data_IF_700606854162
#
_entry.id   IF_700606854162
#
_cell.length_a   1.000
_cell.length_b   1.000
_cell.length_c   1.000
_cell.angle_alpha   90.00
_cell.angle_beta   90.00
_cell.angle_gamma   90.00
#
_symmetry.space_group_name_H-M   'P 1'
#
loop_
_entity.id
_entity.type
_entity.pdbx_description
1 polymer ?
#
# COMPACT_ATOMS: atom_id res chain seq x y z
N UNK A 1 -16.21 25.89 -2.58
CA UNK A 1 -16.12 27.04 -1.55
C UNK A 1 -14.48 27.00 -1.29
N UNK A 2 -13.73 26.85 -0.61
CA UNK A 2 -12.11 26.83 -0.44
C UNK A 2 -11.52 26.74 -1.86
N UNK A 3 -11.66 26.33 -2.68
CA UNK A 3 -10.87 26.39 -4.18
C UNK A 3 -11.40 27.53 -5.07
N UNK A 4 -12.69 27.96 -4.91
CA UNK A 4 -13.41 28.75 -5.60
C UNK A 4 -12.76 30.10 -5.39
N UNK A 5 -12.56 30.34 -3.83
CA UNK A 5 -11.71 31.45 -3.05
C UNK A 5 -10.22 31.32 -3.22
N UNK A 6 -9.68 30.56 -3.72
CA UNK A 6 -7.90 30.11 -4.02
C UNK A 6 -7.64 29.56 -3.10
N UNK A 7 -8.12 29.07 -2.26
CA UNK A 7 -7.61 29.26 -0.51
C UNK A 7 -7.38 27.54 -0.96
N UNK A 8 -5.72 26.85 -0.98
CA UNK A 8 -5.32 25.98 -0.94
C UNK A 8 -4.93 24.90 0.48
N UNK A 9 -4.89 25.41 1.28
CA UNK A 9 -4.41 25.19 2.80
C UNK A 9 -5.54 24.30 3.28
N UNK A 10 -5.31 22.97 3.69
CA UNK A 10 -6.25 22.10 3.98
C UNK A 10 -6.16 22.17 5.03
N UNK A 11 -7.84 21.99 5.52
CA UNK A 11 -8.00 21.99 7.06
C UNK A 11 -7.86 20.01 7.26
N UNK A 12 -7.53 20.12 8.75
CA UNK A 12 -8.02 18.70 9.36
C UNK A 12 -9.35 18.86 10.28
N UNK A 13 -10.03 17.89 9.44
CA UNK A 13 -11.47 17.95 9.94
C UNK A 13 -11.56 16.35 10.52
N UNK A 14 -12.74 15.83 11.59
CA UNK A 14 -13.11 14.71 10.81
C UNK A 14 -14.32 14.11 10.45
N UNK A 15 -14.51 13.21 10.38
CA UNK A 15 -15.40 13.02 9.06
C UNK A 15 -17.01 13.09 9.70
N UNK A 16 -17.15 12.70 10.74
CA UNK A 16 -18.47 13.12 11.47
C UNK A 16 -19.01 14.40 10.95
N UNK A 17 -17.91 15.50 11.74
CA UNK A 17 -18.37 16.77 11.60
C UNK A 17 -18.13 17.22 10.16
N UNK A 18 -17.55 16.98 9.31
CA UNK A 18 -17.33 17.63 8.08
C UNK A 18 -19.01 16.64 7.17
N UNK A 19 -19.55 16.27 7.88
CA UNK A 19 -21.15 15.48 7.75
C UNK A 19 -21.94 16.73 7.85
N UNK A 20 -22.14 17.03 9.44
CA UNK A 20 -22.35 17.56 10.21
C UNK A 20 -22.92 19.34 9.87
N UNK A 21 -21.22 19.66 9.13
CA UNK A 21 -21.07 21.16 8.48
C UNK A 21 -21.45 21.10 6.93
N UNK A 22 -21.82 20.24 6.82
CA UNK A 22 -22.26 19.67 4.77
C UNK A 22 -21.59 19.76 4.16
N UNK A 23 -20.35 19.63 4.16
CA UNK A 23 -19.24 19.65 3.48
C UNK A 23 -19.65 18.21 2.42
N UNK A 24 -19.92 17.01 3.30
CA UNK A 24 -20.40 15.72 2.61
C UNK A 24 -22.09 15.58 2.95
N UNK A 25 -22.53 15.88 1.49
CA UNK A 25 -24.22 15.87 1.75
C UNK A 25 -25.15 14.70 1.34
N UNK A 26 -24.12 13.52 2.12
CA UNK A 26 -24.76 11.88 1.78
C UNK A 26 -24.48 10.78 3.33
N UNK A 27 -24.73 10.52 4.10
CA UNK A 27 -24.12 9.53 4.86
C UNK A 27 -23.26 8.39 4.33
N UNK A 28 -24.24 8.10 3.47
CA UNK A 28 -23.50 6.72 2.34
C UNK A 28 -22.11 7.51 1.77
N UNK A 29 -21.95 8.43 1.16
CA UNK A 29 -20.90 9.12 0.79
C UNK A 29 -19.94 9.80 1.34
N UNK A 30 -20.12 10.02 2.73
CA UNK A 30 -19.66 10.56 3.60
C UNK A 30 -18.32 9.05 4.15
N UNK A 31 -19.09 8.01 3.95
CA UNK A 31 -18.74 6.70 4.54
C UNK A 31 -17.86 6.18 3.43
N UNK A 32 -17.87 6.42 2.06
CA UNK A 32 -17.32 5.98 0.74
C UNK A 32 -15.88 7.03 1.25
N UNK A 33 -15.72 8.18 1.03
CA UNK A 33 -14.26 9.11 1.35
C UNK A 33 -13.91 8.77 2.78
N UNK A 34 -14.43 7.95 4.02
CA UNK A 34 -13.70 7.49 5.08
C UNK A 34 -12.99 6.68 4.93
N UNK A 35 -14.07 5.46 4.06
CA UNK A 35 -13.38 4.16 3.51
C UNK A 35 -11.93 3.98 2.84
N UNK A 36 -12.26 5.01 1.34
CA UNK A 36 -11.06 5.64 0.57
C UNK A 36 -10.01 5.81 1.63
N UNK A 37 -10.14 7.11 2.82
CA UNK A 37 -8.71 7.26 3.60
C UNK A 37 -8.74 6.05 4.21
N UNK A 38 -9.19 5.45 5.08
CA UNK A 38 -8.83 4.16 5.35
C UNK A 38 -7.76 2.88 4.95
N UNK A 39 -8.42 2.68 3.24
CA UNK A 39 -7.79 2.11 2.21
C UNK A 39 -6.18 2.54 2.02
N UNK A 40 -6.49 3.72 1.40
CA UNK A 40 -5.20 4.64 1.94
C UNK A 40 -3.79 4.43 2.80
N UNK A 41 -3.89 4.33 4.06
CA UNK A 41 -3.46 4.52 5.63
C UNK A 41 -3.36 3.08 5.64
N UNK A 42 -3.89 1.92 5.36
CA UNK A 42 -3.34 0.56 5.22
C UNK A 42 -2.61 0.72 3.91
N UNK A 43 -2.28 0.88 3.17
CA UNK A 43 -1.66 1.18 2.35
C UNK A 43 0.05 1.46 2.53
N UNK A 44 -0.39 2.49 3.87
CA UNK A 44 1.02 2.70 4.50
C UNK A 44 1.23 3.88 4.37
N UNK A 45 0.32 4.99 3.67
CA UNK A 45 0.65 6.50 3.80
C UNK A 45 0.76 7.19 4.75
N UNK A 46 1.38 8.28 5.15
CA UNK A 46 1.13 8.98 6.59
C UNK A 46 0.36 10.12 5.93
N UNK A 47 -0.73 10.34 7.10
CA UNK A 47 -1.91 11.29 7.45
C UNK A 47 -1.34 12.73 6.63
N UNK A 48 -0.07 13.11 7.13
CA UNK A 48 0.37 14.37 6.70
C UNK A 48 0.45 14.76 4.97
N UNK A 49 0.26 13.54 4.60
CA UNK A 49 0.58 13.85 3.57
C UNK A 49 -0.59 12.80 2.23
N UNK A 50 -1.89 12.77 2.95
CA UNK A 50 -2.46 12.62 2.50
C UNK A 50 -3.91 13.62 2.45
N UNK A 51 -4.66 14.10 1.57
CA UNK A 51 -5.99 15.28 1.57
C UNK A 51 -6.68 14.76 0.42
N UNK A 52 -8.19 15.09 0.87
CA UNK A 52 -9.28 15.19 -0.15
C UNK A 52 -9.64 16.69 -0.74
N UNK A 53 -9.66 16.69 -1.97
CA UNK A 53 -9.63 17.62 -2.79
C UNK A 53 -11.38 17.96 -3.35
N UNK A 54 -12.03 18.41 -2.77
CA UNK A 54 -13.52 19.02 -4.10
C UNK A 54 -13.46 19.43 -5.25
N UNK A 55 -13.55 18.52 -5.78
CA UNK A 55 -13.96 19.37 -7.69
C UNK A 55 -14.61 20.73 -7.59
N UNK A 56 -13.95 21.68 -8.00
CA UNK A 56 -14.80 23.18 -8.52
C UNK A 56 -15.70 22.70 -9.07
N UNK A 57 -16.79 23.74 -9.45
CA UNK A 57 -18.10 23.74 -10.14
C UNK A 57 -17.41 23.25 -12.01
N UNK A 58 -16.93 23.85 -12.18
CA UNK A 58 -15.74 23.72 -13.83
C UNK A 58 -15.11 22.32 -14.01
N UNK A 59 -14.51 21.75 -12.91
CA UNK A 59 -14.12 20.25 -12.96
C UNK A 59 -14.98 19.66 -12.87
N UNK A 60 -16.08 19.88 -12.02
CA UNK A 60 -16.92 18.46 -12.03
C UNK A 60 -17.32 17.59 -13.33
N UNK A 61 -17.36 16.26 -13.30
CA UNK A 61 -18.38 15.68 -14.45
C UNK A 61 -19.39 15.79 -14.32
N UNK A 62 -19.81 16.14 -15.65
CA UNK A 62 -21.60 16.81 -15.70
C UNK A 62 -22.75 15.88 -15.46
N UNK A 63 -22.35 13.97 -14.92
CA UNK A 63 -22.88 13.56 -14.07
C UNK A 63 -22.78 13.58 -12.53
N UNK A 64 -21.80 13.87 -12.29
CA UNK A 64 -21.57 13.92 -10.63
C UNK A 64 -22.31 15.03 -10.02
N UNK A 65 -23.07 14.27 -8.90
CA UNK A 65 -23.68 15.59 -7.80
C UNK A 65 -22.67 15.83 -6.78
N UNK A 66 -21.67 15.18 -6.55
CA UNK A 66 -20.50 15.48 -5.45
C UNK A 66 -18.85 14.67 -6.28
N UNK A 67 -17.89 15.23 -5.81
CA UNK A 67 -16.50 14.88 -6.24
C UNK A 67 -15.64 14.96 -5.47
N UNK A 68 -14.67 13.99 -4.86
CA UNK A 68 -13.68 14.43 -4.39
C UNK A 68 -12.35 13.28 -4.57
N UNK A 69 -11.48 14.20 -4.93
CA UNK A 69 -9.77 13.40 -5.23
C UNK A 69 -9.34 13.08 -3.61
N UNK A 70 -9.07 11.89 -3.93
CA UNK A 70 -8.12 11.65 -2.75
C UNK A 70 -6.52 11.92 -3.26
N UNK A 71 -5.89 12.30 -2.52
CA UNK A 71 -4.62 13.05 -3.42
C UNK A 71 -3.62 12.58 -2.49
N UNK A 72 -2.33 12.27 -2.88
CA UNK A 72 -0.71 12.32 -1.92
C UNK A 72 0.01 13.41 -2.51
N UNK A 73 0.45 13.82 -1.04
CA UNK A 73 2.15 14.80 -1.56
C UNK A 73 2.92 14.15 -1.86
N UNK A 74 3.41 13.99 -3.15
CA UNK A 74 4.63 13.47 -3.95
C UNK A 74 5.70 14.16 -3.53
N UNK A 75 6.98 13.87 -3.11
CA UNK A 75 8.20 14.41 -2.87
C UNK A 75 8.95 15.22 -4.75
N UNK A 76 8.04 14.59 -5.80
CA UNK A 76 8.66 15.11 -6.92
C UNK A 76 7.82 16.30 -7.97
N UNK A 77 6.38 15.52 -7.30
CA UNK A 77 5.08 16.14 -8.24
C UNK A 77 4.08 17.05 -7.85
N UNK A 78 4.52 16.88 -6.24
CA UNK A 78 3.56 17.60 -4.97
C UNK A 78 2.33 16.82 -4.77
N UNK A 79 1.05 17.25 -4.62
CA UNK A 79 -0.13 16.93 -5.19
C UNK A 79 -0.30 15.86 -5.96
N UNK A 80 -0.56 14.68 -6.01
CA UNK A 80 -1.17 13.94 -7.01
C UNK A 80 -2.65 13.01 -7.07
N UNK A 81 -3.23 13.06 -7.31
CA UNK A 81 -4.67 12.46 -7.46
C UNK A 81 -4.24 10.84 -7.52
N UNK A 82 -5.17 10.18 -6.22
CA UNK A 82 -4.56 8.48 -6.83
C UNK A 82 -5.96 7.62 -6.59
N UNK A 83 -7.07 8.65 -6.44
CA UNK A 83 -8.61 7.83 -6.35
C UNK A 83 -9.46 8.73 -6.08
N UNK A 84 -10.25 9.05 -7.42
CA UNK A 84 -11.98 9.46 -7.35
C UNK A 84 -12.89 8.90 -6.66
N UNK A 85 -13.23 9.78 -5.44
CA UNK A 85 -14.47 9.65 -4.81
C UNK A 85 -15.80 10.43 -5.31
N UNK A 86 -16.46 9.72 -6.27
CA UNK A 86 -17.79 10.22 -7.05
C UNK A 86 -19.14 9.86 -6.83
N UNK A 87 -20.11 10.81 -6.22
CA UNK A 87 -21.38 10.74 -6.19
C UNK A 87 -21.87 10.63 -7.59
N UNK A 88 -22.02 9.62 -8.38
CA UNK A 88 -23.02 9.35 -10.11
C UNK A 88 -24.26 9.43 -9.76
N UNK A 89 -25.36 9.44 -8.40
CA UNK A 89 -26.27 9.46 -8.68
C UNK A 89 -27.06 8.52 -9.29
N UNK A 90 -28.09 8.00 -10.13
CA UNK A 90 -28.73 6.91 -11.07
C UNK A 90 -28.06 7.38 -12.65
N UNK A 91 -27.41 8.31 -12.91
CA UNK A 91 -26.69 8.94 -14.57
C UNK A 91 -26.68 7.56 -14.90
N UNK A 92 -25.81 6.44 -14.53
CA UNK A 92 -25.42 5.73 -15.68
C UNK A 92 -25.80 4.50 -16.38
N UNK A 93 -27.12 4.01 -14.87
CA UNK A 93 -28.15 3.20 -14.95
C UNK A 93 -29.19 3.42 -15.60
N UNK A 94 -29.58 4.85 -15.76
CA UNK A 94 -30.44 5.36 -16.41
C UNK A 94 -29.84 5.43 -18.05
N UNK A 95 -28.76 5.66 -18.28
CA UNK A 95 -28.05 5.61 -19.69
C UNK A 95 -28.59 4.98 -19.91
N UNK A 96 -27.83 3.48 -19.75
CA UNK A 96 -27.97 2.52 -20.09
C UNK A 96 -29.22 1.88 -20.33
N UNK A 97 -29.87 2.23 -19.47
CA UNK A 97 -31.33 1.54 -19.48
C UNK A 97 -31.96 2.19 -21.11
N UNK A 98 -31.60 3.63 -21.26
CA UNK A 98 -31.95 4.27 -22.36
C UNK A 98 -31.42 3.49 -24.08
N UNK A 99 -30.55 3.39 -23.62
CA UNK A 99 -29.55 3.00 -25.41
C UNK A 99 -30.15 1.72 -25.54
N UNK A 100 -29.88 0.57 -24.24
CA UNK A 100 -30.22 -0.82 -24.69
C UNK A 100 -31.81 -1.01 -24.57
N UNK A 101 -32.30 -0.25 -24.36
CA UNK A 101 -34.05 -0.98 -24.41
C UNK A 101 -34.41 -2.13 -23.12
N UNK A 102 -33.07 -2.32 -22.26
CA UNK A 102 -33.12 -3.16 -21.14
C UNK A 102 -33.57 -2.53 -19.94
N UNK A 103 -34.43 -3.18 -18.82
CA UNK A 103 -34.69 -2.55 -17.78
C UNK A 103 -34.01 -2.64 -16.28
N UNK A 104 -33.44 -1.57 -16.20
CA UNK A 104 -32.30 -1.79 -15.02
C UNK A 104 -32.56 -0.79 -13.84
N UNK A 105 -33.75 -2.00 -12.72
CA UNK A 105 -34.43 -1.16 -12.20
C UNK A 105 -34.65 -2.27 -11.04
N UNK A 106 -34.36 -1.98 -9.57
CA UNK A 106 -35.11 -2.63 -8.53
C UNK A 106 -36.13 -1.83 -7.95
N UNK A 107 -36.81 -3.01 -7.04
CA UNK A 107 -38.21 -2.79 -6.52
C UNK A 107 -37.40 -2.28 -4.86
N UNK A 108 -38.04 -1.72 -4.64
CA UNK A 108 -37.63 -0.99 -3.36
C UNK A 108 -39.13 -0.47 -2.35
N UNK A 109 -39.86 -0.64 -1.83
CA UNK A 109 -40.86 -0.01 -0.46
C UNK A 109 -41.82 -0.75 -1.83
N UNK A 110 -42.12 -1.75 -2.39
CA UNK A 110 -43.43 -1.49 -3.76
C UNK A 110 -43.01 -0.86 -4.90
N UNK A 111 -41.80 0.22 -5.13
CA UNK A 111 -42.08 0.98 -5.99
C UNK A 111 -40.87 0.52 -6.66
N UNK A 112 -40.61 0.80 -8.42
CA UNK A 112 -39.31 0.36 -9.42
C UNK A 112 -38.51 1.72 -9.49
N UNK A 113 -37.20 1.44 -8.79
CA UNK A 113 -36.27 2.87 -8.86
C UNK A 113 -35.02 2.41 -9.22
N UNK A 114 -34.67 3.24 -9.85
CA UNK A 114 -32.91 3.12 -10.90
C UNK A 114 -31.80 3.55 -9.28
N UNK A 115 -30.80 2.13 -9.34
CA UNK A 115 -30.62 2.82 -7.93
C UNK A 115 -29.55 3.54 -8.48
N UNK A 116 -28.64 4.57 -7.45
CA UNK A 116 -27.63 5.63 -6.93
C UNK A 116 -26.31 4.67 -6.93
N UNK A 117 -25.15 5.56 -7.91
CA UNK A 117 -23.81 4.51 -7.63
C UNK A 117 -22.91 5.34 -6.99
N UNK A 118 -22.23 5.14 -5.88
CA UNK A 118 -21.20 5.93 -5.13
C UNK A 118 -19.92 5.24 -6.04
N UNK A 119 -18.67 5.60 -6.53
CA UNK A 119 -17.71 5.37 -6.88
C UNK A 119 -16.55 5.47 -6.06
N UNK A 120 -15.70 4.69 -5.72
CA UNK A 120 -14.32 4.86 -5.19
C UNK A 120 -12.93 4.10 -6.48
N UNK A 121 -12.72 5.20 -7.18
CA UNK A 121 -12.04 4.25 -8.11
C UNK A 121 -10.32 4.76 -8.28
N UNK A 122 -9.58 3.64 -7.61
CA UNK A 122 -8.28 3.73 -7.19
C UNK A 122 -7.71 3.76 -8.71
N UNK A 123 -6.78 4.99 -9.09
CA UNK A 123 -5.65 4.13 -10.25
C UNK A 123 -4.85 3.22 -9.50
N UNK A 124 -4.10 2.50 -10.15
CA UNK A 124 -3.15 1.29 -9.40
C UNK A 124 -1.64 1.65 -9.83
N UNK A 125 -1.38 2.52 -10.91
CA UNK A 125 -0.40 3.41 -11.04
C UNK A 125 0.36 4.11 -10.04
N UNK A 126 -0.58 5.41 -9.83
CA UNK A 126 -0.12 6.53 -9.10
C UNK A 126 0.56 5.87 -7.59
N UNK A 127 -1.03 5.16 -6.60
CA UNK A 127 -0.48 5.15 -5.35
C UNK A 127 0.92 4.10 -5.87
N UNK A 128 1.19 3.36 -6.09
CA UNK A 128 2.26 2.51 -6.36
C UNK A 128 3.29 3.80 -6.81
N UNK A 129 3.31 4.39 -7.79
CA UNK A 129 4.55 5.38 -8.15
C UNK A 129 4.90 6.09 -6.29
N UNK A 130 3.39 6.60 -6.03
CA UNK A 130 3.88 7.62 -4.84
C UNK A 130 4.41 6.87 -3.67
N UNK A 131 3.98 5.65 -3.26
CA UNK A 131 4.31 4.94 -2.24
C UNK A 131 5.97 4.64 -2.16
N UNK A 132 6.40 4.48 -3.84
CA UNK A 132 7.73 3.79 -4.04
C UNK A 132 8.48 5.67 -3.76
N UNK A 133 8.25 6.45 -4.54
CA UNK A 133 8.65 8.32 -4.31
C UNK A 133 8.84 8.24 -2.47
N UNK A 134 7.71 8.20 -1.89
CA UNK A 134 7.96 8.11 0.14
C UNK A 134 8.76 7.16 0.65
N UNK A 135 8.86 5.97 -0.39
CA UNK A 135 9.75 5.07 0.77
C UNK A 135 11.20 4.99 -0.05
N UNK A 136 11.71 5.98 -0.81
CA UNK A 136 12.90 6.38 -1.06
C UNK A 136 13.58 7.10 0.48
N UNK A 137 14.82 5.99 1.18
CA UNK A 137 15.14 7.07 2.24
C UNK A 137 17.29 6.87 1.81
N UNK A 138 17.71 7.94 2.05
CA UNK A 138 18.79 7.79 1.95
C UNK A 138 19.66 7.54 3.99
N UNK A 139 20.29 6.69 4.15
CA UNK A 139 20.59 6.49 5.43
C UNK A 139 22.31 7.37 5.61
N UNK A 140 21.82 8.21 6.09
CA UNK A 140 23.72 8.76 6.22
C UNK A 140 24.95 8.13 7.13
N UNK A 141 23.47 7.43 8.05
CA UNK A 141 25.11 6.40 9.25
C UNK A 141 25.38 5.37 8.59
N UNK A 142 25.07 4.36 7.96
CA UNK A 142 25.31 3.49 6.81
C UNK A 142 26.30 3.75 5.33
N UNK A 143 25.53 5.09 5.37
CA UNK A 143 25.75 5.43 3.77
C UNK A 143 25.25 4.58 2.43
N UNK A 144 24.22 3.95 2.89
CA UNK A 144 23.40 3.15 2.09
C UNK A 144 21.85 4.09 1.36
N UNK A 145 21.15 3.29 0.57
CA UNK A 145 19.91 3.84 -0.09
C UNK A 145 18.94 2.38 -0.12
N UNK A 146 18.11 2.76 0.73
CA UNK A 146 16.99 1.67 0.64
C UNK A 146 15.59 2.50 0.48
N UNK A 147 14.54 1.02 0.22
CA UNK A 147 13.29 1.75 0.41
C UNK A 147 12.91 0.75 1.47
N UNK A 148 12.45 2.41 2.34
CA UNK A 148 11.20 1.81 3.53
C UNK A 148 9.92 1.31 3.49
N UNK A 149 9.51 0.59 2.43
CA UNK A 149 8.58 -0.03 2.35
C UNK A 149 7.72 -0.21 3.05
N UNK A 150 6.34 0.00 3.54
CA UNK A 150 5.15 -0.66 4.79
C UNK A 150 5.66 -2.53 4.58
N UNK A 151 6.12 -3.16 5.50
CA UNK A 151 6.39 -4.68 5.51
C UNK A 151 4.88 -5.30 4.75
N UNK A 152 3.99 -5.40 4.81
CA UNK A 152 2.56 -5.49 3.98
C UNK A 152 2.71 -5.34 2.91
N UNK A 153 3.30 -4.89 2.37
CA UNK A 153 3.08 -4.18 0.88
C UNK A 153 4.44 -4.45 0.04
N UNK A 154 5.91 -5.25 0.77
CA UNK A 154 7.08 -4.94 0.16
C UNK A 154 6.57 -6.05 -0.76
N UNK A 155 7.64 -6.20 -2.21
CA UNK A 155 7.66 -7.52 -2.87
C UNK A 155 8.45 -8.56 -3.09
N UNK A 156 9.37 -8.34 -2.13
CA UNK A 156 10.35 -9.45 -1.65
C UNK A 156 9.90 -9.15 -0.36
N UNK A 157 9.47 -10.72 0.91
CA UNK A 157 9.45 -10.45 2.25
C UNK A 157 10.68 -10.36 2.78
N UNK A 158 11.33 -11.56 2.13
CA UNK A 158 12.48 -12.23 2.78
C UNK A 158 13.56 -12.83 2.16
N UNK A 159 14.78 -12.48 2.26
CA UNK A 159 15.81 -12.71 1.17
C UNK A 159 17.00 -13.59 1.82
N UNK A 160 17.03 -14.61 1.20
CA UNK A 160 17.81 -15.77 2.42
C UNK A 160 19.29 -15.84 1.71
N UNK A 161 20.60 -15.70 2.49
CA UNK A 161 21.59 -15.63 2.01
C UNK A 161 22.54 -17.11 2.81
N UNK A 162 23.22 -17.82 1.72
CA UNK A 162 24.41 -18.43 2.90
C UNK A 162 25.27 -17.54 2.92
N UNK A 163 26.30 -17.32 3.87
CA UNK A 163 27.14 -16.80 4.30
C UNK A 163 28.58 -16.93 3.34
N UNK A 164 28.66 -17.92 3.16
CA UNK A 164 29.67 -18.60 2.01
C UNK A 164 28.96 -19.36 0.90
N UNK A 165 29.44 -19.28 -0.24
CA UNK A 165 28.82 -19.78 -1.22
C UNK A 165 29.73 -20.75 -1.34
N UNK A 166 30.62 -21.62 -1.26
CA UNK A 166 31.35 -22.61 -0.97
C UNK A 166 31.31 -23.42 -0.61
N UNK A 167 30.23 -23.26 0.97
CA UNK A 167 29.77 -24.06 1.87
C UNK A 167 28.64 -24.93 1.53
N UNK A 168 28.42 -25.79 1.06
CA UNK A 168 28.02 -26.95 0.60
C UNK A 168 26.66 -27.05 1.51
N UNK A 169 27.03 -26.74 2.93
CA UNK A 169 25.90 -26.80 3.80
C UNK A 169 25.27 -25.67 4.03
N UNK A 170 25.70 -24.40 4.17
CA UNK A 170 25.27 -23.37 3.85
C UNK A 170 24.13 -23.16 2.71
N UNK A 171 24.85 -23.60 1.85
CA UNK A 171 23.68 -23.34 0.66
C UNK A 171 22.92 -24.32 0.45
N UNK A 172 22.78 -25.75 1.13
CA UNK A 172 21.86 -26.06 0.85
C UNK A 172 20.71 -25.98 2.31
N UNK A 173 21.34 -25.75 3.25
CA UNK A 173 19.96 -25.28 4.34
C UNK A 173 19.13 -23.82 3.46
N UNK A 174 19.97 -22.65 3.05
CA UNK A 174 19.42 -21.88 2.44
C UNK A 174 18.72 -22.32 1.53
N UNK A 175 18.85 -23.02 0.57
CA UNK A 175 17.18 -23.19 0.09
C UNK A 175 16.72 -24.39 0.24
N UNK A 176 16.32 -25.07 1.24
CA UNK A 176 15.34 -25.56 1.89
C UNK A 176 14.76 -24.43 2.89
N UNK A 177 15.22 -23.45 2.97
CA UNK A 177 14.68 -22.61 3.93
C UNK A 177 13.70 -21.82 2.88
N UNK A 178 14.06 -21.35 1.51
CA UNK A 178 13.80 -20.84 1.07
C UNK A 178 12.74 -22.08 0.60
N UNK A 179 12.73 -22.70 -0.09
CA UNK A 179 11.79 -24.04 -0.58
C UNK A 179 10.79 -23.75 0.54
N UNK A 180 10.54 -24.21 1.93
CA UNK A 180 10.11 -24.32 2.84
C UNK A 180 8.76 -23.24 3.19
N UNK A 181 9.31 -21.88 2.46
CA UNK A 181 8.85 -20.51 3.12
C UNK A 181 7.64 -20.19 1.93
N UNK A 182 8.56 -20.72 0.79
CA UNK A 182 7.67 -21.05 -0.49
C UNK A 182 6.06 -21.55 0.06
N UNK A 183 6.09 -22.93 0.23
CA UNK A 183 5.66 -23.46 0.28
C UNK A 183 4.19 -23.28 1.35
N UNK A 184 4.67 -22.52 2.20
CA UNK A 184 4.15 -21.60 3.27
C UNK A 184 3.00 -20.47 2.35
N UNK A 185 3.41 -20.11 1.38
CA UNK A 185 3.03 -19.02 0.89
C UNK A 185 3.45 -17.75 0.72
N UNK A 186 5.20 -18.00 1.54
CA UNK A 186 5.64 -16.27 1.60
C UNK A 186 6.53 -16.52 1.12
N UNK A 187 6.11 -15.30 -0.37
CA UNK A 187 7.50 -15.21 -0.92
C UNK A 187 8.53 -14.38 -0.89
N UNK A 188 9.66 -15.19 -1.23
CA UNK A 188 10.96 -15.32 -0.68
C UNK A 188 12.39 -15.13 -2.11
N UNK A 189 13.42 -14.64 -1.81
CA UNK A 189 14.43 -14.52 -2.46
C UNK A 189 15.52 -15.04 -1.87
N UNK A 190 16.13 -16.57 -2.75
CA UNK A 190 17.37 -16.73 -2.38
C UNK A 190 18.17 -15.84 -3.09
N UNK A 191 19.77 -15.83 -2.87
CA UNK A 191 20.98 -14.83 -3.22
C UNK A 191 22.24 -15.74 -2.81
N UNK A 192 23.16 -16.05 -3.75
CA UNK A 192 24.27 -16.23 -3.25
C UNK A 192 25.51 -15.50 -3.97
N UNK A 193 24.65 -14.53 -4.35
CA UNK A 193 26.01 -13.85 -5.53
C UNK A 193 26.60 -12.40 -5.05
N UNK A 194 28.15 -12.50 -4.59
CA UNK A 194 28.35 -11.37 -3.77
C UNK A 194 28.74 -11.32 -2.47
N UNK A 195 29.41 -10.36 -1.90
CA UNK A 195 29.69 -10.81 -0.64
C UNK A 195 28.72 -10.05 0.13
N UNK A 196 28.15 -10.77 1.40
CA UNK A 196 27.01 -10.80 2.14
C UNK A 196 26.64 -9.08 2.55
N UNK A 197 27.38 -8.32 2.90
CA UNK A 197 27.63 -6.61 2.99
C UNK A 197 26.65 -6.09 1.53
N UNK A 198 27.17 -6.61 0.12
CA UNK A 198 26.47 -6.29 -1.32
C UNK A 198 24.92 -6.67 -1.35
N UNK A 199 24.78 -8.16 -1.29
CA UNK A 199 23.45 -8.57 -0.96
C UNK A 199 22.61 -7.75 0.26
N UNK A 200 22.73 -7.78 0.87
CA UNK A 200 22.28 -6.71 2.01
C UNK A 200 21.87 -5.30 1.84
N UNK A 201 22.93 -5.28 1.01
CA UNK A 201 22.72 -3.31 0.30
C UNK A 201 21.82 -3.55 -0.88
N UNK A 202 21.70 -4.42 -1.73
CA UNK A 202 20.94 -4.85 -2.81
C UNK A 202 19.33 -5.10 -2.47
N UNK A 203 19.06 -5.93 -1.11
CA UNK A 203 17.79 -5.82 -0.83
C UNK A 203 17.20 -5.20 -0.02
N UNK A 204 18.33 -4.13 0.45
CA UNK A 204 17.67 -2.70 1.31
C UNK A 204 17.35 -1.77 0.29
N UNK A 205 17.90 -1.40 -1.23
CA UNK A 205 17.63 -1.13 -2.38
C UNK A 205 16.20 -1.58 -3.12
N UNK A 206 15.72 -2.62 -2.76
CA UNK A 206 14.93 -3.50 -3.03
C UNK A 206 13.25 -3.06 -2.16
N UNK A 207 13.91 -2.21 -1.06
CA UNK A 207 12.87 -2.41 0.15
C UNK A 207 12.32 -4.06 0.57
N UNK A 208 13.06 -4.71 0.61
CA UNK A 208 13.16 -6.26 1.61
C UNK A 208 13.00 -6.41 2.92
N UNK A 209 11.99 -6.35 3.74
CA UNK A 209 11.61 -6.18 5.12
C UNK A 209 12.98 -7.40 6.07
N UNK A 210 13.31 -8.70 5.65
CA UNK A 210 13.83 -9.47 6.33
C UNK A 210 15.00 -9.70 5.55
N UNK A 211 16.68 -10.15 5.78
CA UNK A 211 17.40 -10.57 5.43
C UNK A 211 17.47 -11.76 6.24
N UNK A 212 17.87 -13.35 5.61
CA UNK A 212 17.97 -14.32 6.47
C UNK A 212 19.28 -14.89 5.77
N UNK A 213 20.31 -14.97 7.28
CA UNK A 213 21.99 -15.50 6.97
C UNK A 213 21.87 -17.10 7.60
N UNK A 214 22.52 -17.77 6.57
CA UNK A 214 22.85 -19.09 7.02
C UNK A 214 24.62 -19.10 7.09
N UNK A 215 25.03 -19.41 8.45
CA UNK A 215 26.46 -19.20 8.57
C UNK A 215 26.76 -20.50 8.97
N UNK A 216 27.83 -20.46 9.58
CA UNK A 216 28.77 -21.86 10.13
C UNK A 216 27.89 -22.02 11.52
N UNK A 217 27.33 -21.50 12.29
CA UNK A 217 26.43 -22.25 13.35
C UNK A 217 25.46 -22.54 13.01
N UNK A 218 24.94 -22.07 12.47
CA UNK A 218 23.61 -22.56 12.16
C UNK A 218 23.83 -24.90 11.13
N UNK A 219 24.70 -24.86 11.16
CA UNK A 219 25.27 -25.81 10.61
C UNK A 219 25.08 -26.87 12.31
N UNK A 220 25.24 -26.49 13.15
CA UNK A 220 25.66 -26.91 14.62
C UNK A 220 24.09 -26.52 15.64
N UNK A 221 23.65 -25.84 15.33
CA UNK A 221 22.79 -25.44 16.04
C UNK A 221 21.44 -25.18 15.91
N UNK A 222 21.06 -25.14 14.42
CA UNK A 222 19.50 -24.84 13.76
C UNK A 222 19.35 -24.11 13.96
N UNK A 223 19.99 -22.62 14.12
CA UNK A 223 19.43 -21.34 13.93
C UNK A 223 20.10 -20.25 12.97
N UNK A 224 19.23 -19.50 12.78
CA UNK A 224 19.79 -18.36 11.35
C UNK A 224 19.81 -16.73 11.93
N UNK A 225 20.69 -16.11 11.84
CA UNK A 225 20.57 -14.80 11.75
C UNK A 225 19.74 -14.14 10.53
N UNK A 226 18.75 -13.36 11.68
CA UNK A 226 17.63 -12.41 10.56
C UNK A 226 18.05 -10.97 11.36
N UNK A 227 17.86 -10.44 9.48
CA UNK A 227 18.25 -8.54 9.79
C UNK A 227 17.22 -8.09 9.40
N UNK A 228 16.84 -6.70 10.70
CA UNK A 228 15.89 -6.21 10.16
C UNK A 228 16.16 -5.17 8.84
N UNK A 229 15.53 -4.70 7.99
CA UNK A 229 16.04 -3.77 6.84
C UNK A 229 16.22 -2.13 7.61
N UNK A 230 15.51 -2.03 8.43
CA UNK A 230 15.33 -0.14 8.35
C UNK A 230 16.39 -0.18 9.86
N UNK A 231 16.41 -0.74 10.84
CA UNK A 231 16.76 -0.71 12.05
C UNK A 231 18.91 -1.17 11.69
N UNK A 232 19.09 -2.11 10.72
CA UNK A 232 19.90 -3.25 10.51
C UNK A 232 20.21 -4.15 11.42
N UNK A 233 18.98 -4.01 12.74
CA UNK A 233 19.67 -5.15 13.72
C UNK A 233 19.26 -6.22 13.29
N UNK A 234 19.78 -7.45 14.42
CA UNK A 234 20.66 -8.60 13.80
C UNK A 234 20.30 -9.44 15.11
N UNK A 235 19.33 -10.50 14.45
CA UNK A 235 18.93 -11.31 16.27
C UNK A 235 18.73 -12.74 15.44
N UNK A 236 19.54 -14.28 16.13
CA UNK A 236 19.26 -15.22 16.33
C UNK A 236 17.96 -16.00 16.68
N UNK A 237 17.75 -16.57 15.55
CA UNK A 237 15.99 -17.42 15.80
C UNK A 237 16.41 -19.06 14.99
N UNK A 238 15.58 -19.58 15.64
CA UNK A 238 15.44 -20.88 14.70
C UNK A 238 14.77 -21.09 13.70
N UNK A 239 15.22 -21.65 12.92
CA UNK A 239 15.18 -22.03 11.69
C UNK A 239 13.08 -22.31 11.47
N UNK A 240 12.94 -22.99 12.39
CA UNK A 240 11.29 -23.18 12.44
C UNK A 240 10.55 -22.05 12.69
N UNK A 241 11.08 -21.13 13.40
CA UNK A 241 10.49 -19.94 13.97
C UNK A 241 10.76 -18.69 13.30
N UNK A 242 11.42 -19.05 11.91
CA UNK A 242 11.43 -18.11 10.58
C UNK A 242 9.80 -17.29 10.37
N UNK A 243 8.93 -18.41 9.57
CA UNK A 243 7.84 -17.92 9.35
C UNK A 243 6.41 -17.07 10.23
N UNK A 244 6.78 -18.05 11.18
CA UNK A 244 5.91 -17.08 12.09
C UNK A 244 6.37 -15.47 12.63
N UNK A 245 7.84 -15.65 12.97
CA UNK A 245 8.48 -14.11 12.71
C UNK A 245 8.28 -13.26 11.79
N UNK A 246 8.21 -14.10 10.71
CA UNK A 246 8.07 -12.53 9.38
C UNK A 246 6.39 -12.81 9.76
N UNK A 247 5.70 -14.11 9.46
CA UNK A 247 4.17 -13.81 9.14
C UNK A 247 3.74 -12.37 10.38
N UNK A 248 3.96 -12.56 11.18
CA UNK A 248 3.30 -11.71 12.70
C UNK A 248 3.49 -10.60 12.64
N UNK A 249 3.89 -9.84 11.45
CA UNK A 249 4.55 -8.41 11.01
C UNK A 249 3.77 -8.31 9.58
N UNK A 250 3.04 -9.57 9.00
CA UNK A 250 2.32 -8.89 7.54
C UNK A 250 0.49 -8.71 7.89
N UNK A 251 0.36 -10.18 9.18
CA UNK A 251 -1.31 -9.79 9.40
C UNK A 251 -1.10 -8.59 10.32
#
# INVERSE_FOLDING_TARGET
EMQEKKEFDPIWIELGEAYEKKYLKKPAYAYCIGLAFKITKEIGFNDEIIRFRQHSHDERAHYADDAWDLEINTRQYGWVEICGVHDRTNYDLKRHQEFSNEKIRITKNKKKIIPEVLEIAFGIERPVYAIIDQSITIDEEYDRILLTLPKPIAPIRVAIFPLIKKEEDQVRIAKEIHHNLLEKGLYCKYDESGSIGKRYRRHDELGTPYAITVDHQTVNDGTVTIRDRDTTEQKRILINNVYEHVKTKYD
#
